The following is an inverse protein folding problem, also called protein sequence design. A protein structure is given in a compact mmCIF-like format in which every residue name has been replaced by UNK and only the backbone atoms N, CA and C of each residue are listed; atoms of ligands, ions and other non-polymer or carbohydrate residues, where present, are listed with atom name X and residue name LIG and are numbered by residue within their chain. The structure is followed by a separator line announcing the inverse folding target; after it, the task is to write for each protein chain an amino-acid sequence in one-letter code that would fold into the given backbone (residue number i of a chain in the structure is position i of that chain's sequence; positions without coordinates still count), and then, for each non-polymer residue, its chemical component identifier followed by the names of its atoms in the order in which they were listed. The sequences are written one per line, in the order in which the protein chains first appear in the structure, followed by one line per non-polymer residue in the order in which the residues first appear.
data_IF_512350599364
#
_entry.id   IF_512350599364
#
_cell.length_a   1.000
_cell.length_b   1.000
_cell.length_c   1.000
_cell.angle_alpha   90.00
_cell.angle_beta   90.00
_cell.angle_gamma   90.00
#
_symmetry.space_group_name_H-M   'P 1'
#
loop_
_entity.id
_entity.type
_entity.pdbx_description
1 polymer ?
#
# COMPACT_ATOMS: atom_id res chain seq x y z
N UNK A 1 -26.00 -48.58 29.24
CA UNK A 1 -24.44 -48.76 28.14
C UNK A 1 -23.71 -47.69 29.05
N UNK A 2 -23.26 -48.37 30.19
CA UNK A 2 -22.22 -48.77 30.29
C UNK A 2 -20.79 -48.42 30.55
N UNK A 3 -20.55 -47.56 31.22
CA UNK A 3 -18.82 -46.93 31.35
C UNK A 3 -17.89 -48.18 31.28
N UNK A 4 -16.54 -48.09 30.56
CA UNK A 4 -15.15 -48.07 31.30
C UNK A 4 -14.11 -48.29 30.21
N UNK A 5 -13.18 -47.68 30.63
CA UNK A 5 -11.74 -47.48 29.55
C UNK A 5 -10.86 -48.62 29.88
N UNK A 6 -10.35 -48.98 29.00
CA UNK A 6 -8.67 -49.78 28.73
C UNK A 6 -7.45 -49.28 29.63
N UNK A 7 -6.61 -49.52 30.26
CA UNK A 7 -6.06 -49.18 30.96
C UNK A 7 -5.18 -50.26 31.25
N UNK A 8 -3.93 -50.59 31.02
CA UNK A 8 -2.74 -51.78 31.70
C UNK A 8 -1.90 -51.27 30.85
N UNK A 9 -0.71 -50.74 31.31
CA UNK A 9 0.93 -51.09 32.01
C UNK A 9 1.16 -52.41 31.76
N UNK A 10 2.75 -52.34 31.25
CA UNK A 10 3.73 -53.01 31.58
C UNK A 10 4.76 -52.70 31.27
N UNK A 11 5.59 -51.46 32.23
CA UNK A 11 6.64 -52.21 32.77
C UNK A 11 7.81 -52.28 32.56
N UNK A 12 9.41 -52.02 33.05
CA UNK A 12 10.53 -51.80 32.90
C UNK A 12 11.75 -50.78 32.36
N UNK A 13 11.76 -49.55 32.49
CA UNK A 13 13.60 -49.66 33.69
C UNK A 13 14.05 -50.96 33.04
N UNK A 14 15.20 -50.45 32.03
CA UNK A 14 16.63 -50.84 31.96
C UNK A 14 17.83 -49.82 32.29
N UNK A 15 18.42 -49.89 33.03
CA UNK A 15 19.57 -48.90 33.25
C UNK A 15 20.86 -48.34 32.21
N UNK A 16 21.38 -47.09 32.83
CA UNK A 16 22.67 -47.04 31.92
C UNK A 16 24.05 -47.98 32.88
N UNK A 17 24.75 -48.33 31.68
CA UNK A 17 25.98 -47.80 32.38
C UNK A 17 27.42 -47.60 31.43
N UNK A 18 28.75 -46.85 32.19
CA UNK A 18 29.62 -46.70 31.47
C UNK A 18 29.64 -45.55 30.55
N UNK A 19 30.17 -44.50 30.78
CA UNK A 19 31.46 -44.48 31.49
C UNK A 19 32.80 -44.38 30.18
N UNK A 20 32.51 -43.39 29.48
CA UNK A 20 34.20 -43.31 29.21
C UNK A 20 34.28 -42.11 28.82
N UNK A 21 34.86 -41.29 29.89
CA UNK A 21 36.58 -40.90 30.19
C UNK A 21 37.36 -40.91 27.98
N UNK A 22 36.21 -39.58 27.71
CA UNK A 22 37.13 -38.99 26.46
C UNK A 22 37.93 -38.24 27.16
N UNK A 23 39.36 -38.96 27.45
CA UNK A 23 40.59 -38.29 27.72
C UNK A 23 41.10 -36.08 27.24
N UNK A 24 40.58 -36.08 28.27
CA UNK A 24 41.29 -34.60 28.55
C UNK A 24 42.67 -35.26 28.68
N UNK A 25 43.02 -35.05 26.99
CA UNK A 25 44.47 -35.73 26.61
C UNK A 25 45.39 -34.20 27.97
N UNK A 26 46.27 -35.43 28.54
CA UNK A 26 47.19 -34.46 29.05
C UNK A 26 47.77 -33.75 27.99
N UNK A 27 47.46 -32.58 28.13
CA UNK A 27 48.85 -31.52 27.58
C UNK A 27 49.71 -31.38 29.21
N UNK A 28 50.35 -32.48 29.17
CA UNK A 28 51.42 -32.48 29.93
C UNK A 28 52.52 -31.57 29.26
N UNK A 29 52.57 -30.24 29.88
CA UNK A 29 53.24 -29.52 29.58
C UNK A 29 54.31 -30.15 30.18
N UNK A 30 55.52 -30.01 29.10
CA UNK A 30 56.63 -31.00 28.53
C UNK A 30 57.52 -29.95 29.10
N UNK A 31 57.69 -29.20 30.48
CA UNK A 31 58.37 -28.69 31.27
C UNK A 31 59.67 -29.38 31.01
N UNK A 32 60.54 -29.02 30.48
CA UNK A 32 62.59 -29.14 30.87
C UNK A 32 62.76 -28.16 31.71
N UNK A 33 63.00 -28.21 32.87
CA UNK A 33 63.72 -27.30 33.50
C UNK A 33 65.26 -28.24 34.19
N UNK A 34 65.99 -27.80 34.06
CA UNK A 34 67.71 -28.32 34.15
C UNK A 34 68.03 -28.59 32.78
N UNK A 35 69.25 -27.87 32.59
CA UNK A 35 70.25 -27.29 33.40
C UNK A 35 71.29 -26.39 32.70
N UNK A 36 71.46 -25.39 32.24
CA UNK A 36 72.83 -24.58 31.80
C UNK A 36 72.80 -22.93 31.94
N UNK A 37 73.23 -22.08 32.99
CA UNK A 37 73.33 -20.82 32.55
C UNK A 37 73.62 -20.22 31.40
N UNK A 38 73.53 -19.27 31.14
CA UNK A 38 74.12 -17.88 31.85
C UNK A 38 73.46 -16.74 32.38
N UNK A 39 73.67 -15.98 33.07
CA UNK A 39 72.87 -14.85 33.47
C UNK A 39 72.86 -13.44 32.43
N UNK A 40 73.21 -13.41 31.31
CA UNK A 40 73.71 -12.44 30.52
C UNK A 40 72.29 -12.46 29.14
N UNK A 41 71.95 -13.90 29.24
CA UNK A 41 70.77 -13.74 28.10
C UNK A 41 69.95 -14.20 29.10
N UNK A 42 69.49 -14.40 30.36
CA UNK A 42 67.87 -14.24 30.92
C UNK A 42 67.34 -13.17 30.57
N UNK A 43 68.10 -12.02 30.61
CA UNK A 43 67.44 -10.47 29.97
C UNK A 43 67.28 -10.72 27.91
N UNK A 44 67.58 -11.36 27.80
CA UNK A 44 67.46 -11.53 26.48
C UNK A 44 66.44 -12.68 26.13
N UNK A 45 66.50 -13.74 26.53
CA UNK A 45 65.24 -14.23 26.35
C UNK A 45 63.27 -13.91 27.32
N UNK A 46 63.67 -13.13 28.25
CA UNK A 46 62.66 -12.29 29.11
C UNK A 46 61.94 -11.48 28.00
N UNK A 47 62.85 -10.59 27.01
CA UNK A 47 62.13 -9.37 26.46
C UNK A 47 61.78 -9.85 25.26
N UNK A 48 62.64 -11.27 24.47
CA UNK A 48 62.49 -11.90 23.30
C UNK A 48 60.66 -12.55 23.43
N UNK A 49 60.57 -13.09 24.72
CA UNK A 49 59.01 -14.41 24.78
C UNK A 49 58.12 -12.94 25.55
N UNK A 50 58.62 -12.11 25.87
CA UNK A 50 57.63 -10.72 26.09
C UNK A 50 56.89 -10.40 24.59
N UNK A 51 57.68 -10.02 23.60
CA UNK A 51 57.89 -9.36 22.77
C UNK A 51 56.72 -10.15 21.45
N UNK A 52 57.35 -11.82 21.66
CA UNK A 52 56.78 -12.94 21.11
C UNK A 52 55.23 -13.30 20.99
N UNK A 53 54.88 -13.13 23.08
CA UNK A 53 53.37 -13.03 22.88
C UNK A 53 52.51 -12.13 22.82
N UNK A 54 53.46 -10.41 23.20
CA UNK A 54 52.49 -9.36 22.35
C UNK A 54 52.11 -9.32 21.18
N UNK A 55 52.87 -9.70 20.23
CA UNK A 55 52.65 -9.83 18.83
C UNK A 55 51.25 -11.43 18.39
N UNK A 56 51.89 -12.57 19.27
CA UNK A 56 50.71 -13.46 18.90
C UNK A 56 49.39 -12.96 19.47
N UNK A 57 49.25 -12.22 20.44
CA UNK A 57 48.32 -11.64 21.31
C UNK A 57 47.48 -10.83 20.69
N UNK A 58 47.72 -10.26 19.68
CA UNK A 58 48.13 -8.81 18.48
C UNK A 58 47.10 -9.35 17.88
N UNK A 59 47.71 -10.56 16.88
CA UNK A 59 47.61 -10.99 15.30
C UNK A 59 46.04 -12.07 15.78
N UNK A 60 45.98 -12.24 17.65
CA UNK A 60 44.77 -13.08 17.47
C UNK A 60 43.69 -12.39 17.96
N UNK A 61 44.17 -11.09 19.00
CA UNK A 61 42.62 -10.19 19.08
C UNK A 61 42.23 -8.92 18.26
N UNK A 62 43.60 -8.88 16.69
CA UNK A 62 43.19 -8.29 15.74
C UNK A 62 42.22 -8.55 14.85
N UNK A 63 42.41 -10.41 14.79
CA UNK A 63 41.29 -11.76 13.76
C UNK A 63 39.90 -11.30 14.45
N UNK A 64 40.02 -12.04 15.65
CA UNK A 64 39.01 -11.86 16.58
C UNK A 64 38.09 -9.95 16.36
N UNK A 65 38.90 -9.47 16.65
CA UNK A 65 38.34 -7.74 16.75
C UNK A 65 37.31 -7.56 14.90
N UNK A 66 38.46 -7.46 14.18
CA UNK A 66 37.83 -7.31 13.02
C UNK A 66 36.92 -8.20 12.43
N UNK A 67 37.10 -9.44 13.02
CA UNK A 67 35.67 -10.86 12.70
C UNK A 67 34.50 -10.19 13.50
N UNK A 68 34.78 -10.01 14.42
CA UNK A 68 33.16 -9.61 15.58
C UNK A 68 32.89 -7.88 15.35
N UNK A 69 33.93 -7.22 14.75
CA UNK A 69 33.54 -5.95 14.37
C UNK A 69 33.04 -5.99 13.16
N UNK A 70 33.02 -6.58 12.19
CA UNK A 70 32.43 -7.26 11.00
C UNK A 70 31.01 -7.46 11.25
N UNK A 71 30.92 -8.26 11.97
CA UNK A 71 29.54 -9.31 12.45
C UNK A 71 28.58 -8.10 12.92
N UNK A 72 29.40 -7.33 13.60
CA UNK A 72 28.58 -6.52 14.65
C UNK A 72 28.35 -5.11 13.84
N UNK A 73 28.90 -5.10 12.60
CA UNK A 73 28.68 -3.73 12.02
C UNK A 73 27.33 -3.19 11.74
N UNK A 74 26.82 -2.29 11.63
CA UNK A 74 25.63 -1.47 11.41
C UNK A 74 25.19 -2.43 9.72
N UNK A 75 25.28 -2.63 8.57
CA UNK A 75 25.22 -3.42 7.70
C UNK A 75 24.01 -4.61 7.92
N UNK A 76 24.10 -5.46 9.37
CA UNK A 76 23.47 -6.81 9.64
C UNK A 76 22.71 -6.05 9.88
N UNK A 77 22.48 -4.87 10.60
CA UNK A 77 21.25 -4.46 11.29
C UNK A 77 20.41 -4.00 10.37
N UNK A 78 20.99 -3.00 9.34
CA UNK A 78 20.32 -2.54 8.33
C UNK A 78 19.26 -3.46 7.59
N UNK A 79 20.18 -4.58 6.99
CA UNK A 79 19.64 -6.01 5.82
C UNK A 79 18.40 -6.35 7.08
N UNK A 80 18.35 -6.52 8.04
CA UNK A 80 17.49 -7.37 9.40
C UNK A 80 16.05 -6.39 9.21
N UNK A 81 16.66 -4.70 9.17
CA UNK A 81 15.30 -4.23 8.72
C UNK A 81 14.84 -3.80 7.57
N UNK A 82 15.21 -3.88 6.70
CA UNK A 82 14.86 -4.52 5.14
C UNK A 82 14.16 -5.25 5.09
N UNK A 83 14.51 -6.45 5.79
CA UNK A 83 14.17 -7.55 5.80
C UNK A 83 12.47 -7.79 6.52
N UNK A 84 12.09 -7.16 7.59
CA UNK A 84 10.97 -6.41 8.06
C UNK A 84 10.25 -5.90 7.81
N UNK A 85 10.50 -4.96 6.75
CA UNK A 85 10.16 -3.68 5.88
C UNK A 85 9.03 -4.03 4.89
N UNK A 86 10.10 -5.29 3.88
CA UNK A 86 9.82 -6.22 3.52
C UNK A 86 8.58 -7.15 3.60
N UNK A 87 8.71 -7.89 4.94
CA UNK A 87 7.41 -8.69 5.33
C UNK A 87 6.11 -8.01 5.99
N UNK A 88 6.58 -7.02 6.31
CA UNK A 88 5.59 -5.92 6.87
C UNK A 88 4.57 -5.18 5.72
N UNK A 89 5.36 -4.67 4.86
CA UNK A 89 4.51 -4.91 3.79
C UNK A 89 3.88 -5.77 2.75
N UNK A 90 4.37 -6.95 2.88
CA UNK A 90 3.58 -8.22 2.49
C UNK A 90 1.91 -8.18 3.08
N UNK A 91 2.35 -8.07 4.09
CA UNK A 91 1.34 -8.24 5.48
C UNK A 91 0.57 -7.58 5.16
N UNK A 92 0.42 -6.39 5.42
CA UNK A 92 -0.25 -5.32 5.06
C UNK A 92 -0.89 -4.93 3.27
N UNK A 93 -0.38 -5.64 2.93
CA UNK A 93 -1.23 -6.10 1.29
C UNK A 93 -1.87 -7.24 1.10
N UNK A 94 -1.73 -8.36 2.01
CA UNK A 94 -2.57 -9.25 1.90
C UNK A 94 -3.31 -9.04 2.63
N UNK A 95 -3.51 -8.31 4.48
CA UNK A 95 -4.50 -8.00 4.95
C UNK A 95 -5.51 -6.71 4.17
N UNK A 96 -5.08 -6.06 3.29
CA UNK A 96 -5.75 -4.99 2.11
C UNK A 96 -6.61 -5.75 1.29
N UNK A 97 -5.78 -6.50 0.79
CA UNK A 97 -6.80 -7.77 0.32
C UNK A 97 -8.20 -8.29 0.39
N UNK A 98 -7.69 -9.11 1.90
CA UNK A 98 -8.69 -9.43 2.61
C UNK A 98 -9.81 -8.38 2.81
N UNK A 99 -9.77 -7.55 3.43
CA UNK A 99 -10.52 -6.57 3.67
C UNK A 99 -11.23 -6.48 1.95
N UNK A 100 -11.08 -6.05 1.34
CA UNK A 100 -11.63 -5.69 -0.16
C UNK A 100 -12.62 -6.77 -0.28
N UNK A 101 -11.85 -8.55 -0.12
CA UNK A 101 -12.72 -8.84 -0.38
C UNK A 101 -14.00 -9.52 0.75
N UNK A 102 -13.61 -9.11 1.48
CA UNK A 102 -14.70 -8.92 3.12
C UNK A 102 -16.11 -7.81 2.62
N UNK A 103 -15.40 -6.96 1.90
CA UNK A 103 -16.24 -5.55 1.91
C UNK A 103 -17.16 -6.06 0.49
N UNK A 104 -16.85 -6.55 -0.14
CA UNK A 104 -17.31 -7.29 -2.07
C UNK A 104 -18.06 -8.33 -1.13
N UNK A 105 -17.69 -9.07 -0.10
CA UNK A 105 -19.06 -10.39 0.12
C UNK A 105 -20.14 -9.90 0.50
N UNK A 106 -19.70 -8.52 1.59
CA UNK A 106 -20.70 -7.82 2.25
C UNK A 106 -21.41 -6.72 1.58
N UNK A 107 -21.28 -6.34 0.21
CA UNK A 107 -21.90 -5.42 -0.40
C UNK A 107 -22.50 -6.69 -1.51
N UNK A 108 -22.18 -7.75 -2.08
CA UNK A 108 -23.23 -8.73 -2.38
C UNK A 108 -24.32 -8.84 -1.68
N UNK A 109 -24.07 -9.28 -0.50
CA UNK A 109 -25.09 -9.67 0.30
C UNK A 109 -26.36 -8.50 0.40
N UNK A 110 -26.04 -7.54 0.48
CA UNK A 110 -26.86 -6.22 0.30
C UNK A 110 -27.48 -5.71 -1.01
N UNK A 111 -26.74 -6.25 -1.98
CA UNK A 111 -27.29 -5.73 -3.20
C UNK A 111 -28.46 -6.64 -3.68
N UNK A 112 -28.05 -8.39 -2.75
CA UNK A 112 -29.01 -9.23 -3.02
C UNK A 112 -30.57 -8.66 -2.83
N UNK A 113 -29.94 -8.29 -1.24
CA UNK A 113 -31.51 -7.71 -0.77
C UNK A 113 -31.95 -6.85 -0.97
N UNK A 114 -31.15 -5.72 -1.84
CA UNK A 114 -31.72 -4.51 -2.59
C UNK A 114 -32.70 -5.56 -4.14
N UNK A 115 -32.20 -6.26 -4.38
CA UNK A 115 -32.67 -6.99 -5.67
C UNK A 115 -34.03 -7.48 -5.66
N UNK A 116 -33.51 -8.50 -4.38
CA UNK A 116 -35.42 -8.87 -3.40
C UNK A 116 -36.99 -8.02 -3.57
N UNK A 117 -35.70 -6.57 -2.86
CA UNK A 117 -36.71 -5.60 -2.79
C UNK A 117 -37.09 -4.74 -3.81
N UNK A 118 -36.82 -4.73 -4.76
CA UNK A 118 -36.55 -4.22 -5.91
C UNK A 118 -37.92 -5.36 -6.98
N UNK A 119 -37.96 -6.35 -6.59
CA UNK A 119 -38.74 -7.50 -7.17
C UNK A 119 -39.75 -7.95 -6.15
N UNK A 120 -40.05 -7.44 -5.00
CA UNK A 120 -40.91 -7.18 -4.69
C UNK A 120 -42.14 -5.71 -4.85
N UNK A 121 -41.30 -4.62 -4.76
CA UNK A 121 -42.05 -3.35 -5.38
C UNK A 121 -42.20 -3.86 -7.17
N UNK A 122 -41.64 -4.51 -7.73
CA UNK A 122 -41.88 -4.17 -8.56
C UNK A 122 -43.45 -5.62 -9.42
N UNK A 123 -43.67 -6.92 -8.35
CA UNK A 123 -44.71 -7.54 -8.07
C UNK A 123 -45.65 -6.78 -7.39
N UNK A 124 -45.60 -6.00 -6.97
CA UNK A 124 -46.79 -4.93 -5.95
C UNK A 124 -47.21 -3.93 -7.47
N UNK A 125 -46.52 -3.43 -7.76
CA UNK A 125 -46.75 -2.81 -9.00
C UNK A 125 -47.86 -3.60 -10.38
N UNK A 126 -47.11 -4.63 -10.47
CA UNK A 126 -48.07 -5.45 -11.02
C UNK A 126 -49.22 -5.94 -10.69
N UNK A 127 -49.33 -6.45 -9.55
CA UNK A 127 -50.92 -6.71 -9.08
C UNK A 127 -51.60 -5.84 -8.57
N UNK A 128 -51.02 -4.42 -8.61
CA UNK A 128 -51.88 -3.18 -8.30
C UNK A 128 -52.28 -3.00 -9.71
N UNK A 129 -51.74 -2.69 -10.54
CA UNK A 129 -52.06 -2.39 -11.70
C UNK A 129 -53.25 -3.84 -12.18
N UNK A 130 -53.31 -4.57 -11.97
CA UNK A 130 -54.05 -5.91 -12.23
C UNK A 130 -55.38 -5.54 -11.77
N UNK A 131 -55.22 -5.11 -9.97
CA UNK A 131 -56.12 -4.45 -8.97
C UNK A 131 -56.83 -3.38 -9.48
N UNK A 132 -56.46 -2.62 -9.75
CA UNK A 132 -56.92 -1.33 -9.86
C UNK A 132 -57.73 -0.97 -11.40
N UNK A 133 -56.75 -1.94 -12.55
CA UNK A 133 -57.49 -2.00 -13.75
C UNK A 133 -58.70 -3.07 -14.09
N UNK A 134 -59.21 -3.54 -12.68
CA UNK A 134 -60.04 -4.51 -12.39
C UNK A 134 -61.61 -3.66 -13.29
N UNK A 135 -61.63 -3.89 -14.28
CA UNK A 135 -63.07 -3.00 -14.40
C UNK A 135 -62.80 -2.76 -15.74
N UNK A 136 -61.74 -1.79 -16.28
CA UNK A 136 -61.09 -1.24 -17.42
C UNK A 136 -60.92 -2.49 -18.20
N UNK A 137 -60.45 -3.09 -18.66
CA UNK A 137 -60.12 -4.11 -19.45
C UNK A 137 -58.96 -3.85 -20.24
N UNK A 138 -57.83 -4.49 -20.05
CA UNK A 138 -56.63 -4.60 -20.23
C UNK A 138 -56.51 -3.31 -21.63
N UNK A 139 -56.40 -1.99 -21.54
CA UNK A 139 -56.08 -1.23 -22.28
C UNK A 139 -54.76 -1.37 -23.63
N UNK A 140 -55.89 -1.83 -24.43
CA UNK A 140 -55.28 -2.41 -25.60
C UNK A 140 -54.24 -1.37 -26.40
N UNK A 141 -53.01 -1.83 -26.68
CA UNK A 141 -51.63 -0.70 -27.05
C UNK A 141 -52.83 -0.24 -28.20
N UNK A 142 -53.49 -0.33 -28.72
CA UNK A 142 -54.50 0.30 -30.24
C UNK A 142 -55.12 1.25 -29.48
N UNK A 143 -56.00 1.52 -28.29
CA UNK A 143 -56.55 2.74 -27.78
C UNK A 143 -55.20 3.62 -27.46
N UNK A 144 -54.36 3.49 -26.75
CA UNK A 144 -53.72 4.80 -26.89
C UNK A 144 -53.03 5.12 -28.02
N UNK A 145 -52.63 3.86 -29.23
CA UNK A 145 -52.28 4.48 -30.42
C UNK A 145 -52.80 5.75 -30.86
N UNK A 146 -54.44 5.22 -31.09
CA UNK A 146 -55.58 6.32 -31.66
C UNK A 146 -55.56 7.32 -30.92
N UNK A 147 -55.13 7.23 -29.64
CA UNK A 147 -55.00 8.46 -28.33
C UNK A 147 -54.28 9.34 -29.05
N UNK A 148 -53.07 8.76 -29.47
CA UNK A 148 -51.67 9.80 -29.78
C UNK A 148 -51.43 10.74 -30.77
N UNK A 149 -52.32 10.80 -32.23
CA UNK A 149 -51.93 11.78 -32.91
C UNK A 149 -51.97 13.05 -33.20
N UNK A 150 -53.24 13.40 -31.79
CA UNK A 150 -53.10 15.23 -31.83
C UNK A 150 -52.53 16.40 -31.27
N UNK A 151 -51.01 15.52 -30.47
CA UNK A 151 -50.34 15.87 -29.39
C UNK A 151 -48.83 15.72 -30.06
N UNK A 152 -48.89 16.65 -30.93
CA UNK A 152 -47.65 17.13 -31.69
C UNK A 152 -46.85 18.20 -30.86
N UNK A 153 -45.84 17.40 -30.21
CA UNK A 153 -44.54 18.57 -29.24
C UNK A 153 -44.32 19.44 -30.28
N UNK A 154 -44.41 20.47 -30.51
CA UNK A 154 -43.63 20.97 -31.82
C UNK A 154 -42.08 20.72 -31.52
N UNK A 155 -41.07 20.67 -32.53
CA UNK A 155 -39.80 20.23 -32.71
C UNK A 155 -38.85 21.18 -31.78
N UNK A 156 -39.38 22.45 -31.74
CA UNK A 156 -38.70 23.70 -30.87
C UNK A 156 -38.76 24.02 -29.63
N UNK A 157 -39.96 23.23 -28.78
CA UNK A 157 -39.67 23.28 -27.85
C UNK A 157 -39.03 21.67 -27.00
N UNK A 158 -38.71 20.64 -27.85
CA UNK A 158 -38.14 19.67 -27.33
C UNK A 158 -36.49 19.53 -27.28
N UNK A 159 -35.99 20.73 -26.51
CA UNK A 159 -34.81 20.43 -25.87
C UNK A 159 -34.58 19.75 -24.98
N UNK A 160 -35.01 18.14 -24.86
CA UNK A 160 -34.85 17.65 -23.52
C UNK A 160 -33.84 16.74 -24.08
N UNK A 161 -32.67 17.46 -23.52
CA UNK A 161 -31.35 16.52 -23.08
C UNK A 161 -31.43 15.99 -21.64
N UNK A 162 -31.54 14.59 -21.70
CA UNK A 162 -31.68 13.73 -20.35
C UNK A 162 -30.20 14.48 -19.80
N UNK A 163 -30.61 14.61 -18.25
CA UNK A 163 -29.85 14.68 -17.58
C UNK A 163 -28.41 13.93 -17.21
N UNK A 164 -27.94 14.98 -17.85
CA UNK A 164 -26.05 14.32 -17.86
C UNK A 164 -25.76 14.42 -16.62
N UNK A 165 -25.14 12.90 -16.00
CA UNK A 165 -24.98 12.85 -14.68
C UNK A 165 -23.20 13.10 -14.89
N UNK A 166 -23.23 13.79 -15.88
CA UNK A 166 -21.57 13.68 -16.51
C UNK A 166 -21.02 15.60 -16.96
N UNK A 167 -20.55 16.51 -15.89
CA UNK A 167 -19.84 17.61 -16.53
C UNK A 167 -19.85 17.60 -17.68
N UNK A 168 -20.53 18.75 -18.73
CA UNK A 168 -19.93 18.58 -19.83
C UNK A 168 -18.49 19.74 -20.05
N UNK A 169 -17.66 19.42 -21.03
CA UNK A 169 -16.43 20.46 -20.84
C UNK A 169 -17.49 21.63 -21.52
N UNK A 170 -17.04 22.87 -20.95
CA UNK A 170 -17.49 24.31 -21.02
C UNK A 170 -16.78 24.67 -22.61
N UNK A 171 -15.67 24.25 -22.92
CA UNK A 171 -15.31 24.82 -24.47
C UNK A 171 -14.35 23.43 -24.62
N UNK A 172 -14.56 23.13 -26.04
CA UNK A 172 -13.95 22.23 -26.90
C UNK A 172 -12.56 21.88 -26.76
N UNK A 173 -11.66 22.89 -26.28
CA UNK A 173 -10.44 22.69 -25.73
C UNK A 173 -9.86 22.53 -24.01
N UNK A 174 -11.22 22.86 -23.70
CA UNK A 174 -11.16 23.24 -22.40
C UNK A 174 -10.48 21.38 -21.64
N UNK A 175 -9.74 21.29 -20.49
CA UNK A 175 -9.15 20.09 -20.39
C UNK A 175 -9.56 19.20 -19.36
N UNK A 176 -10.60 18.38 -19.81
CA UNK A 176 -11.08 17.30 -18.80
C UNK A 176 -11.04 17.10 -17.64
N UNK A 177 -12.04 17.18 -16.29
CA UNK A 177 -12.38 17.03 -14.99
C UNK A 177 -11.40 16.06 -14.07
N UNK A 178 -10.97 15.08 -15.31
CA UNK A 178 -10.37 13.60 -15.35
C UNK A 178 -8.70 13.18 -16.08
N UNK A 179 -7.95 14.80 -16.10
CA UNK A 179 -6.92 15.33 -16.81
C UNK A 179 -6.35 15.48 -15.68
N UNK A 180 -4.62 15.05 -15.44
CA UNK A 180 -3.51 15.88 -14.54
C UNK A 180 -3.42 16.62 -14.69
N UNK A 181 -3.45 17.60 -15.36
CA UNK A 181 -3.18 18.95 -15.36
C UNK A 181 -4.59 20.32 -14.78
N UNK A 182 -5.20 19.03 -14.45
CA UNK A 182 -7.16 19.67 -14.12
C UNK A 182 -6.48 20.81 -12.85
N UNK A 183 -6.57 22.52 -13.02
CA UNK A 183 -6.78 22.93 -11.73
C UNK A 183 -5.01 23.20 -11.28
N UNK A 184 -4.03 22.68 -12.28
CA UNK A 184 -2.80 23.24 -12.91
C UNK A 184 -2.74 24.64 -13.01
N UNK A 185 -3.47 25.08 -13.97
CA UNK A 185 -3.66 26.12 -14.36
C UNK A 185 -4.00 27.01 -13.60
N UNK A 186 -4.67 27.24 -12.38
CA UNK A 186 -5.18 27.76 -11.20
C UNK A 186 -3.88 28.14 -10.30
N UNK A 187 -3.21 27.22 -9.97
CA UNK A 187 -1.87 27.15 -9.05
C UNK A 187 -1.08 28.10 -9.86
N UNK A 188 -0.23 27.52 -11.26
CA UNK A 188 0.05 28.53 -12.19
C UNK A 188 -0.07 29.97 -12.19
N UNK A 189 -1.34 30.47 -12.13
CA UNK A 189 -1.47 31.59 -12.14
C UNK A 189 -1.62 32.34 -10.67
N UNK A 190 -2.20 31.82 -10.06
CA UNK A 190 -1.91 32.06 -8.44
C UNK A 190 -0.13 32.54 -7.66
N UNK A 191 0.53 31.59 -8.70
CA UNK A 191 1.82 31.53 -8.36
C UNK A 191 2.57 32.71 -9.06
N UNK A 192 1.91 32.71 -10.08
CA UNK A 192 2.57 34.07 -10.96
C UNK A 192 1.89 35.23 -10.47
N UNK A 193 0.98 35.63 -10.13
CA UNK A 193 0.12 36.75 -9.33
C UNK A 193 1.06 37.04 -7.80
N UNK A 194 1.64 35.68 -7.31
CA UNK A 194 1.78 36.00 -6.01
C UNK A 194 3.40 36.17 -6.29
N UNK A 195 4.19 36.10 -6.96
CA UNK A 195 5.51 36.61 -7.41
C UNK A 195 5.29 37.94 -8.48
N UNK A 196 4.47 38.56 -8.39
CA UNK A 196 4.57 39.79 -8.83
C UNK A 196 3.81 40.61 -7.74
N UNK A 197 3.21 40.55 -6.87
CA UNK A 197 3.25 41.37 -5.71
C UNK A 197 4.70 41.14 -4.62
N UNK A 198 5.47 40.43 -4.97
CA UNK A 198 6.90 40.77 -3.83
C UNK A 198 7.66 42.02 -4.64
N UNK A 199 7.85 42.56 -5.78
CA UNK A 199 8.47 42.84 -6.64
C UNK A 199 8.26 44.51 -6.87
N UNK A 200 6.77 45.16 -6.71
CA UNK A 200 6.31 46.45 -6.95
C UNK A 200 6.05 47.26 -5.51
N UNK A 201 7.39 47.21 -5.39
CA UNK A 201 6.78 48.88 -4.45
C UNK A 201 7.37 49.77 -5.01
N UNK A 202 6.54 50.80 -5.62
CA UNK A 202 7.60 51.66 -6.41
C UNK A 202 6.16 52.23 -7.28
N UNK A 203 5.88 53.43 -7.60
CA UNK A 203 5.28 54.50 -8.58
C UNK A 203 4.02 54.39 -9.36
N UNK A 204 2.60 54.65 -8.82
CA UNK A 204 1.91 54.93 -9.85
C UNK A 204 2.05 56.12 -10.82
N UNK A 205 2.19 56.13 -12.12
CA UNK A 205 1.97 57.35 -13.00
C UNK A 205 1.19 56.80 -13.88
N UNK A 206 0.36 57.35 -14.37
CA UNK A 206 -1.09 57.86 -15.02
C UNK A 206 -0.59 57.36 -16.36
N UNK A 207 -1.92 57.13 -17.44
CA UNK A 207 -2.05 57.92 -18.56
C UNK A 207 -3.05 57.17 -19.81
N UNK A 208 -4.43 57.46 -19.42
CA UNK A 208 -5.14 57.93 -20.48
C UNK A 208 -5.60 56.76 -21.71
N UNK A 209 -6.52 56.59 -22.50
CA UNK A 209 -7.32 56.49 -23.66
C UNK A 209 -6.88 55.20 -24.31
N UNK A 210 -7.71 54.41 -25.31
CA UNK A 210 -8.70 54.68 -26.21
C UNK A 210 -9.91 53.89 -26.62
N UNK A 211 -11.65 54.13 -26.63
CA UNK A 211 -12.01 54.05 -27.83
C UNK A 211 -10.88 53.11 -28.92
N UNK A 212 -11.53 52.06 -29.36
CA UNK A 212 -13.46 51.60 -29.93
C UNK A 212 -12.90 51.86 -31.28
N UNK A 213 -13.12 50.72 -31.86
CA UNK A 213 -13.49 50.20 -33.39
C UNK A 213 -14.38 48.97 -33.38
N UNK A 214 -14.98 48.61 -34.25
CA UNK A 214 -16.19 47.48 -34.71
C UNK A 214 -15.38 47.12 -36.25
N UNK A 215 -15.36 46.14 -36.64
CA UNK A 215 -15.64 45.91 -37.80
C UNK A 215 -16.35 44.45 -38.22
N UNK A 216 -17.76 44.39 -38.16
CA UNK A 216 -18.13 43.24 -38.86
C UNK A 216 -17.62 43.19 -40.00
N UNK A 217 -17.24 41.85 -40.66
CA UNK A 217 -17.30 41.11 -42.19
C UNK A 217 -17.96 39.77 -42.51
N UNK A 218 -19.15 39.37 -42.03
CA UNK A 218 -20.20 39.49 -43.36
C UNK A 218 -19.59 38.05 -44.55
N UNK A 219 -19.69 36.99 -44.11
CA UNK A 219 -20.72 36.22 -45.10
C UNK A 219 -19.49 36.22 -46.33
N UNK A 220 -19.33 34.60 -46.58
CA UNK A 220 -19.74 33.81 -48.02
C UNK A 220 -19.26 32.32 -48.15
N UNK A 221 -19.86 31.55 -48.68
CA UNK A 221 -19.32 30.06 -49.09
C UNK A 221 -19.47 28.93 -47.94
#
# INVERSE_FOLDING_TARGET
MAKRPTLTSHRQQGNPPCSSHFSRALIRVYWPACCACPVRICRVYSLTIVIASAVVCLLIGLGLGLLAGRRSSAEGKKYREVERKLDQVIQDKRAYEDEVVEHFAKTAKLLNGLTDSYRDVHNHLATGAATLCQGQGPISLERLQSAGDDAEIPSHLANIQPPLDYAPKSSPEEKGMLNEEFGLERVKREKAESAVEGAVGGTVESKAKDAGESKAKAEKA
#
